data_IF_408027936580
#
_entry.id   IF_408027936580
#
_cell.length_a   1.000
_cell.length_b   1.000
_cell.length_c   1.000
_cell.angle_alpha   90.00
_cell.angle_beta   90.00
_cell.angle_gamma   90.00
#
_symmetry.space_group_name_H-M   'P 1'
#
loop_
_entity.id
_entity.type
_entity.pdbx_description
1 polymer ?
#
# COMPACT_ATOMS: atom_id res chain seq x y z
N UNK A 1 17.72 4.77 6.59
CA UNK A 1 16.12 4.45 5.68
C UNK A 1 16.57 5.24 4.40
N UNK A 2 16.64 5.30 2.93
CA UNK A 2 16.37 6.08 2.00
C UNK A 2 14.71 5.97 1.53
N UNK A 3 14.32 7.15 1.43
CA UNK A 3 12.85 7.34 1.30
C UNK A 3 12.48 8.36 0.60
N UNK A 4 10.98 8.89 0.26
CA UNK A 4 10.40 9.86 -0.03
C UNK A 4 9.89 10.04 1.57
N UNK A 5 9.37 11.12 2.00
CA UNK A 5 9.54 11.64 3.38
C UNK A 5 8.68 12.43 3.86
N UNK A 6 7.48 12.36 4.59
CA UNK A 6 6.68 13.65 5.23
C UNK A 6 7.55 15.26 5.31
N UNK A 7 7.02 16.06 4.77
CA UNK A 7 5.64 16.69 4.31
C UNK A 7 4.94 16.01 3.03
N UNK A 8 5.83 15.50 2.22
CA UNK A 8 5.47 14.85 0.86
C UNK A 8 4.49 13.70 0.77
N UNK A 9 3.10 14.28 0.02
CA UNK A 9 2.28 13.89 -0.48
C UNK A 9 2.01 12.68 -1.41
N UNK A 10 2.67 11.41 -1.00
CA UNK A 10 2.94 10.36 -1.69
C UNK A 10 2.81 8.78 -0.17
N UNK A 11 2.31 7.88 -1.01
CA UNK A 11 1.84 6.88 -0.22
C UNK A 11 3.48 6.02 0.08
N UNK A 12 4.22 6.22 -0.24
CA UNK A 12 5.63 5.31 0.18
C UNK A 12 6.29 6.23 1.69
N UNK A 13 5.77 7.66 1.24
CA UNK A 13 6.19 8.63 2.50
C UNK A 13 5.42 8.38 3.51
N UNK A 14 4.54 7.85 3.46
CA UNK A 14 3.35 7.72 5.10
C UNK A 14 3.77 6.30 5.56
N UNK A 15 4.12 5.49 4.33
CA UNK A 15 4.22 4.41 4.68
C UNK A 15 5.72 3.86 5.38
N UNK A 16 6.99 4.83 4.97
CA UNK A 16 8.24 4.90 5.68
C UNK A 16 8.48 5.42 6.91
N UNK A 17 7.41 6.19 7.14
CA UNK A 17 6.93 6.93 8.08
C UNK A 17 6.76 5.81 9.23
N UNK A 18 5.56 5.35 9.22
CA UNK A 18 5.12 3.96 9.86
C UNK A 18 5.93 2.82 10.39
N UNK A 19 6.45 2.64 8.93
CA UNK A 19 7.41 1.49 9.37
C UNK A 19 8.63 1.95 10.01
N UNK A 20 9.72 3.19 9.74
CA UNK A 20 10.26 3.87 10.81
C UNK A 20 10.02 3.89 12.52
N UNK A 21 8.85 4.12 12.35
CA UNK A 21 7.99 4.70 14.08
C UNK A 21 8.71 2.87 14.64
N UNK A 22 8.40 2.02 14.00
CA UNK A 22 8.12 0.23 14.69
C UNK A 22 9.37 -0.27 14.31
N UNK A 23 10.55 0.18 13.47
CA UNK A 23 11.16 0.13 13.63
C UNK A 23 12.03 0.73 14.80
N UNK A 24 12.33 1.86 15.08
CA UNK A 24 12.86 2.54 16.12
C UNK A 24 12.38 2.41 17.49
N UNK A 25 10.79 2.11 17.99
CA UNK A 25 10.65 0.86 18.79
C UNK A 25 11.33 -0.25 19.04
N UNK A 26 11.51 -0.78 18.48
CA UNK A 26 12.26 -2.38 18.43
C UNK A 26 14.22 -2.35 18.83
N UNK A 27 14.57 -1.49 18.34
CA UNK A 27 15.55 -0.63 18.93
C UNK A 27 15.91 0.45 19.43
N UNK A 28 15.38 0.98 20.20
CA UNK A 28 15.52 2.69 21.03
C UNK A 28 16.92 3.33 20.63
N UNK A 29 18.00 2.42 21.24
CA UNK A 29 19.32 2.79 21.73
C UNK A 29 20.17 2.78 20.20
N UNK A 30 19.94 2.67 18.97
CA UNK A 30 19.78 3.11 17.73
C UNK A 30 19.53 4.30 17.37
N UNK A 31 20.98 4.61 16.80
CA UNK A 31 20.18 6.21 15.97
C UNK A 31 19.44 5.42 14.25
N UNK A 32 18.69 6.16 14.07
CA UNK A 32 17.78 5.91 12.62
C UNK A 32 18.01 7.37 12.36
N UNK A 33 18.53 7.19 11.00
CA UNK A 33 18.69 8.23 10.15
C UNK A 33 18.02 7.83 8.92
N UNK A 34 17.34 9.02 8.39
CA UNK A 34 16.51 9.30 6.65
C UNK A 34 17.30 10.29 5.80
N UNK A 35 17.55 9.41 4.34
CA UNK A 35 17.86 10.28 3.49
C UNK A 35 16.70 10.05 2.71
N UNK A 36 16.18 11.59 1.66
CA UNK A 36 15.06 12.06 1.68
C UNK A 36 15.44 12.69 0.50
N UNK A 37 14.16 12.61 -0.49
CA UNK A 37 13.99 13.64 -1.46
C UNK A 37 13.85 15.71 -0.93
N UNK A 38 14.60 16.22 -1.54
CA UNK A 38 14.53 17.47 -1.15
C UNK A 38 13.35 18.12 -0.44
N UNK A 39 12.10 17.60 -0.10
CA UNK A 39 11.36 18.00 0.09
C UNK A 39 10.73 17.19 1.48
N UNK A 40 11.38 16.30 1.76
CA UNK A 40 11.22 15.72 3.33
C UNK A 40 12.42 16.80 4.62
N UNK A 41 10.84 16.44 5.55
CA UNK A 41 11.47 17.28 6.76
C UNK A 41 11.27 16.48 7.95
N UNK A 42 12.34 16.90 9.05
CA UNK A 42 12.34 15.98 10.59
C UNK A 42 13.83 15.72 10.92
N UNK A 43 13.67 15.33 12.09
CA UNK A 43 15.33 15.13 12.84
C UNK A 43 15.78 14.26 12.25
N UNK A 44 16.87 13.82 11.82
CA UNK A 44 17.98 12.82 11.85
C UNK A 44 17.40 12.53 9.89
N UNK A 45 16.28 13.54 9.29
CA UNK A 45 16.17 14.00 8.04
C UNK A 45 17.31 14.77 7.47
N UNK A 46 17.61 14.04 6.22
CA UNK A 46 18.83 14.44 5.26
C UNK A 46 17.94 14.71 3.83
N UNK A 47 17.51 15.28 3.47
CA UNK A 47 16.80 15.70 1.95
C UNK A 47 17.68 16.18 1.09
N UNK A 48 18.32 14.93 0.53
CA UNK A 48 19.95 15.31 -0.64
C UNK A 48 19.35 14.67 -1.92
N UNK A 49 17.86 13.73 -2.15
CA UNK A 49 17.68 13.21 -3.13
C UNK A 49 17.26 14.31 -4.07
N UNK A 50 17.78 15.00 -5.20
CA UNK A 50 17.44 16.12 -5.84
C UNK A 50 17.09 15.33 -7.36
N UNK A 51 16.09 14.81 -7.97
CA UNK A 51 15.83 14.15 -9.18
C UNK A 51 15.94 15.18 -10.33
N UNK A 52 16.05 16.02 -9.91
CA UNK A 52 16.58 17.69 -11.16
C UNK A 52 17.68 16.98 -11.51
N UNK A 53 18.32 16.43 -11.01
CA UNK A 53 20.21 16.14 -11.42
C UNK A 53 20.23 14.49 -11.66
N UNK A 54 20.98 14.36 -12.74
CA UNK A 54 21.16 12.77 -13.57
C UNK A 54 22.21 12.30 -12.71
N UNK A 55 23.43 12.93 -11.91
CA UNK A 55 24.45 12.26 -10.61
C UNK A 55 23.68 12.34 -9.22
N UNK A 56 21.86 12.89 -9.14
CA UNK A 56 21.30 12.31 -7.89
C UNK A 56 21.94 11.40 -6.87
N UNK A 57 22.36 9.98 -7.28
CA UNK A 57 22.88 9.27 -6.06
C UNK A 57 24.06 9.83 -5.90
N UNK A 58 25.19 10.24 -6.41
CA UNK A 58 26.39 10.93 -6.15
C UNK A 58 26.67 11.02 -4.63
N UNK A 59 25.56 12.49 -3.95
CA UNK A 59 25.85 12.52 -3.08
C UNK A 59 25.30 12.12 -1.88
N UNK A 60 23.89 11.13 -2.09
CA UNK A 60 23.04 9.79 -1.87
C UNK A 60 24.09 9.21 -0.93
N UNK A 61 25.17 8.84 -1.66
CA UNK A 61 25.85 7.16 -1.49
C UNK A 61 27.16 8.26 -0.53
N UNK A 62 27.24 9.18 -0.93
CA UNK A 62 28.65 9.69 -0.12
C UNK A 62 27.78 10.16 1.48
N UNK A 63 26.35 10.53 1.53
CA UNK A 63 25.90 11.00 2.74
C UNK A 63 25.73 9.61 3.68
N UNK A 64 25.11 8.62 3.16
CA UNK A 64 24.83 7.40 3.71
C UNK A 64 26.39 6.63 4.12
N UNK A 65 27.75 7.14 3.29
CA UNK A 65 29.16 6.51 3.78
C UNK A 65 29.30 6.92 4.88
N UNK A 66 29.52 8.62 4.85
CA UNK A 66 29.22 9.21 5.66
C UNK A 66 28.62 9.08 7.25
N UNK A 67 27.36 8.57 7.19
CA UNK A 67 26.75 8.12 8.29
C UNK A 67 27.10 6.76 8.66
N UNK A 68 27.70 5.70 7.90
CA UNK A 68 28.56 4.95 8.27
C UNK A 68 27.31 3.71 8.91
N UNK A 69 26.33 3.45 8.39
CA UNK A 69 24.96 3.02 8.92
C UNK A 69 25.15 1.04 9.10
N UNK A 70 24.81 0.59 10.04
CA UNK A 70 24.67 -1.22 9.59
C UNK A 70 23.92 -1.49 8.94
N UNK A 71 23.14 -1.26 8.78
CA UNK A 71 22.05 -1.59 7.36
C UNK A 71 21.52 -0.40 6.49
N UNK A 72 21.35 -0.33 5.31
CA UNK A 72 20.47 0.37 4.59
C UNK A 72 19.48 -0.12 4.05
N UNK A 73 18.30 0.46 4.51
CA UNK A 73 17.07 0.19 4.27
C UNK A 73 16.54 0.69 2.80
N UNK A 74 16.38 0.79 1.62
CA UNK A 74 15.89 1.52 0.36
C UNK A 74 14.52 0.65 0.26
N UNK A 75 13.05 2.02 -0.20
CA UNK A 75 11.82 2.39 -0.55
C UNK A 75 12.22 2.13 -1.68
N UNK A 76 11.72 1.25 -2.88
CA UNK A 76 12.10 1.91 -4.02
C UNK A 76 10.61 1.71 -4.88
N UNK A 77 10.43 2.83 -5.74
CA UNK A 77 9.12 2.80 -6.43
C UNK A 77 9.64 4.02 -7.60
N UNK A 78 9.52 3.32 -8.93
CA UNK A 78 9.76 4.01 -10.33
C UNK A 78 9.56 5.11 -9.73
N UNK A 79 8.39 5.94 -10.08
CA UNK A 79 8.41 7.05 -10.24
C UNK A 79 9.47 8.09 -8.83
N UNK A 80 10.12 7.28 -7.99
CA UNK A 80 11.08 8.26 -7.29
C UNK A 80 12.00 8.34 -7.39
N UNK A 81 12.46 7.52 -8.43
CA UNK A 81 13.88 7.22 -8.72
C UNK A 81 14.41 7.19 -10.27
N UNK A 82 13.35 8.07 -11.13
CA UNK A 82 13.03 8.28 -12.60
C UNK A 82 13.69 9.66 -12.53
N UNK A 83 15.18 9.19 -13.13
CA UNK A 83 15.48 11.15 -13.75
C UNK A 83 14.72 11.44 -15.18
N UNK A 84 14.65 12.44 -15.80
CA UNK A 84 14.42 12.55 -16.96
C UNK A 84 14.47 13.86 -17.28
N UNK A 85 15.26 14.01 -18.30
CA UNK A 85 16.20 15.16 -19.08
C UNK A 85 15.75 16.39 -19.64
N UNK A 86 16.12 17.24 -19.72
CA UNK A 86 15.46 18.32 -20.63
C UNK A 86 14.44 17.92 -22.10
N UNK A 87 14.77 17.01 -22.56
CA UNK A 87 14.21 16.50 -23.95
C UNK A 87 12.65 15.36 -23.27
N UNK A 88 12.58 14.99 -22.14
CA UNK A 88 11.81 14.75 -21.50
C UNK A 88 12.32 12.60 -21.53
N UNK A 89 13.39 12.75 -22.26
CA UNK A 89 14.09 11.09 -21.96
C UNK A 89 14.35 10.81 -20.82
N UNK A 90 14.08 9.26 -20.42
CA UNK A 90 13.74 8.39 -19.00
C UNK A 90 14.90 7.83 -18.95
N UNK A 91 15.72 7.91 -17.58
CA UNK A 91 16.80 7.24 -17.53
C UNK A 91 16.09 5.90 -16.81
N UNK A 92 15.46 5.29 -17.09
CA UNK A 92 14.71 3.93 -16.68
C UNK A 92 15.29 3.13 -14.98
N UNK A 93 15.26 4.72 -14.46
CA UNK A 93 15.98 3.97 -12.90
C UNK A 93 17.39 3.39 -13.00
N UNK A 94 18.12 4.10 -13.74
CA UNK A 94 19.75 3.34 -13.90
C UNK A 94 20.46 4.33 -12.89
N UNK A 95 19.99 5.47 -12.56
CA UNK A 95 20.65 6.08 -11.11
C UNK A 95 20.16 5.08 -9.75
N UNK A 96 19.21 4.44 -9.82
CA UNK A 96 19.31 4.07 -8.59
C UNK A 96 19.91 2.37 -8.43
N UNK A 97 20.36 1.97 -9.93
CA UNK A 97 21.56 0.95 -9.74
C UNK A 97 22.71 1.59 -9.79
N UNK A 98 22.81 2.43 -9.92
CA UNK A 98 24.07 2.94 -9.23
C UNK A 98 24.81 3.26 -8.16
N UNK A 99 23.35 4.03 -7.58
CA UNK A 99 23.09 4.08 -6.36
C UNK A 99 23.51 2.70 -5.28
N UNK A 100 23.09 2.00 -5.80
CA UNK A 100 23.31 0.29 -5.10
C UNK A 100 24.65 -0.04 -5.21
N UNK A 101 25.62 -0.18 -6.89
CA UNK A 101 27.15 -0.25 -6.77
C UNK A 101 27.35 0.14 -5.94
N UNK A 102 27.83 1.81 -5.50
CA UNK A 102 28.14 2.77 -4.89
C UNK A 102 27.93 2.11 -3.58
N UNK A 103 27.11 1.26 -3.05
CA UNK A 103 26.71 0.88 -1.55
C UNK A 103 27.10 -0.54 -1.55
N UNK A 104 27.86 -1.11 -2.61
CA UNK A 104 28.24 -2.69 -2.39
C UNK A 104 28.93 -2.87 -1.29
N UNK A 105 29.48 -2.33 -0.41
CA UNK A 105 30.20 -2.85 0.74
C UNK A 105 29.09 -2.87 2.12
N UNK A 106 28.08 -2.28 1.85
CA UNK A 106 27.06 -2.21 3.09
C UNK A 106 26.22 -2.91 2.88
N UNK A 107 25.83 -3.42 4.29
CA UNK A 107 24.28 -4.04 4.05
C UNK A 107 23.29 -3.75 3.70
N UNK A 108 22.93 -3.89 2.07
CA UNK A 108 21.59 -3.01 1.51
C UNK A 108 20.17 -4.12 1.45
N UNK A 109 19.00 -3.51 2.27
CA UNK A 109 17.86 -4.37 2.33
C UNK A 109 17.38 -3.13 0.93
N UNK A 110 16.67 -3.66 0.32
CA UNK A 110 15.92 -3.08 -1.30
C UNK A 110 14.29 -3.48 -0.80
N UNK A 111 13.23 -2.65 -0.87
CA UNK A 111 12.23 -3.00 -0.88
C UNK A 111 11.39 -2.37 -1.22
N UNK A 112 10.97 -3.14 -3.19
CA UNK A 112 10.30 -2.61 -4.01
C UNK A 112 8.64 -2.48 -3.67
N UNK A 113 8.47 -1.17 -3.71
CA UNK A 113 6.56 -1.00 -3.82
C UNK A 113 5.77 -2.00 -5.20
N UNK A 114 6.64 -1.55 -6.28
CA UNK A 114 5.82 -1.80 -7.68
C UNK A 114 6.93 -3.18 -7.70
N UNK A 115 6.26 -4.47 -8.30
CA UNK A 115 6.61 -5.75 -8.59
C UNK A 115 5.56 -6.37 -9.80
N UNK A 116 5.23 -5.83 -10.82
CA UNK A 116 4.16 -5.81 -11.81
C UNK A 116 4.25 -7.84 -12.10
N UNK A 117 3.83 -8.67 -12.29
CA UNK A 117 3.51 -9.89 -12.51
C UNK A 117 3.58 -9.89 -14.38
N UNK A 118 3.60 -8.74 -15.14
CA UNK A 118 4.01 -9.12 -16.31
C UNK A 118 5.09 -7.70 -16.24
N UNK A 119 5.78 -7.83 -16.12
CA UNK A 119 7.01 -6.60 -16.37
C UNK A 119 7.45 -6.77 -18.42
N UNK A 120 7.90 -5.36 -18.42
CA UNK A 120 8.75 -4.97 -19.66
C UNK A 120 9.87 -5.14 -19.70
N UNK A 121 10.76 -5.46 -20.69
CA UNK A 121 12.00 -6.23 -21.21
C UNK A 121 13.03 -5.36 -20.00
N UNK A 122 12.13 -3.80 -20.07
CA UNK A 122 13.57 -2.97 -19.60
C UNK A 122 13.54 -3.06 -18.07
N UNK A 123 12.03 -3.34 -17.17
CA UNK A 123 11.75 -3.64 -16.02
C UNK A 123 12.12 -5.04 -15.74
N UNK A 124 12.20 -5.96 -16.89
CA UNK A 124 12.89 -7.25 -15.80
C UNK A 124 14.20 -7.49 -15.89
N UNK A 125 15.04 -6.45 -16.94
CA UNK A 125 16.76 -5.98 -16.57
C UNK A 125 16.86 -5.46 -15.59
N UNK A 126 15.76 -4.31 -15.15
CA UNK A 126 16.33 -3.40 -13.49
C UNK A 126 16.10 -4.43 -12.41
N UNK A 127 14.97 -5.34 -12.63
CA UNK A 127 14.30 -6.19 -11.21
C UNK A 127 15.81 -6.87 -11.02
N UNK A 128 16.30 -7.67 -12.63
CA UNK A 128 17.28 -8.42 -12.52
C UNK A 128 19.26 -8.30 -11.89
N UNK A 129 18.70 -6.66 -12.18
CA UNK A 129 20.46 -6.59 -11.92
C UNK A 129 20.13 -5.81 -10.32
N UNK A 130 19.06 -5.01 -9.90
CA UNK A 130 18.76 -4.64 -8.66
C UNK A 130 18.75 -5.87 -7.38
N UNK A 131 17.93 -7.43 -7.80
CA UNK A 131 18.25 -8.30 -6.99
C UNK A 131 19.49 -8.64 -6.97
N UNK A 132 20.72 -8.57 -8.03
CA UNK A 132 21.78 -9.26 -8.00
C UNK A 132 23.00 -7.82 -7.24
N UNK A 133 22.38 -6.66 -6.86
CA UNK A 133 23.25 -5.72 -6.38
C UNK A 133 22.65 -5.39 -4.89
N UNK A 134 21.39 -5.88 -4.48
CA UNK A 134 20.90 -5.89 -3.10
C UNK A 134 21.15 -6.87 -2.46
N UNK A 135 21.77 -6.53 -1.27
CA UNK A 135 22.36 -8.14 0.02
C UNK A 135 20.59 -8.29 -0.03
N UNK A 136 19.93 -7.82 0.36
CA UNK A 136 18.37 -8.73 0.61
C UNK A 136 17.10 -7.63 -0.02
N UNK A 137 16.38 -8.11 -0.23
CA UNK A 137 15.10 -7.96 -1.06
C UNK A 137 13.83 -8.24 -0.54
N UNK A 138 12.85 -7.16 -0.21
CA UNK A 138 11.79 -7.37 0.37
C UNK A 138 10.47 -7.23 -0.63
N UNK A 139 9.88 -8.22 -0.72
CA UNK A 139 8.23 -8.63 -1.85
C UNK A 139 7.57 -8.69 -0.59
N UNK A 140 6.29 -8.09 -0.96
CA UNK A 140 5.22 -8.33 -0.24
C UNK A 140 4.42 -8.87 0.15
N UNK A 141 4.26 -10.04 -0.85
CA UNK A 141 3.52 -11.26 -0.58
C UNK A 141 4.21 -12.18 -1.85
N UNK A 142 3.90 -13.69 -1.49
CA UNK A 142 4.39 -15.40 -2.17
C UNK A 142 4.28 -14.74 -3.85
N UNK A 143 2.90 -13.67 -4.29
CA UNK A 143 2.73 -14.26 -5.16
C UNK A 143 3.68 -13.40 -6.40
N UNK A 144 4.24 -12.03 -5.85
CA UNK A 144 5.16 -11.61 -6.47
C UNK A 144 6.60 -12.25 -7.20
N UNK A 145 6.66 -12.87 -5.48
CA UNK A 145 7.88 -13.45 -5.56
C UNK A 145 7.86 -15.31 -6.84
N UNK A 146 6.60 -15.11 -7.12
CA UNK A 146 6.49 -16.42 -7.90
C UNK A 146 6.44 -16.24 -9.51
N UNK A 147 5.74 -14.98 -9.58
CA UNK A 147 5.88 -14.20 -10.69
C UNK A 147 7.13 -13.97 -11.53
N UNK A 148 8.02 -13.24 -10.20
CA UNK A 148 9.27 -13.14 -10.70
C UNK A 148 9.81 -14.20 -11.15
N UNK A 149 9.96 -15.22 -10.77
CA UNK A 149 10.47 -16.74 -10.80
C UNK A 149 9.93 -17.29 -12.19
N UNK A 150 8.74 -16.47 -12.48
CA UNK A 150 8.63 -16.96 -13.96
C UNK A 150 9.23 -16.61 -15.00
N UNK A 151 8.95 -14.89 -14.51
CA UNK A 151 9.72 -13.99 -15.97
C UNK A 151 10.89 -14.50 -16.31
N UNK A 152 11.83 -14.44 -14.85
CA UNK A 152 13.66 -14.57 -14.74
C UNK A 152 13.69 -16.30 -15.36
N UNK A 153 12.56 -17.16 -15.25
CA UNK A 153 12.82 -18.70 -16.16
C UNK A 153 12.82 -18.53 -17.78
N UNK A 154 11.76 -17.64 -17.84
CA UNK A 154 11.96 -17.66 -19.15
C UNK A 154 12.83 -16.42 -20.09
N UNK A 155 13.87 -16.29 -19.02
CA UNK A 155 14.67 -15.64 -19.89
C UNK A 155 16.00 -16.52 -19.32
N UNK A 156 15.82 -17.60 -19.11
CA UNK A 156 16.90 -18.47 -18.39
C UNK A 156 17.49 -17.60 -17.34
N UNK A 157 16.92 -17.26 -16.35
CA UNK A 157 17.82 -16.59 -14.70
C UNK A 157 17.18 -17.94 -14.14
N UNK A 158 17.99 -17.46 -13.41
CA UNK A 158 17.31 -18.34 -12.07
C UNK A 158 16.74 -16.98 -10.94
N UNK A 159 16.11 -17.28 -9.99
CA UNK A 159 15.47 -16.63 -8.95
C UNK A 159 16.48 -16.34 -7.99
N UNK A 160 16.80 -15.17 -7.54
CA UNK A 160 17.68 -14.84 -6.39
C UNK A 160 17.55 -15.37 -5.29
N UNK A 161 17.86 -15.92 -4.41
CA UNK A 161 17.75 -16.68 -3.39
C UNK A 161 17.63 -15.90 -1.82
N UNK A 162 18.33 -14.23 -2.35
CA UNK A 162 17.91 -13.01 -1.32
C UNK A 162 16.78 -12.53 -1.15
N UNK A 163 15.68 -12.84 -1.36
CA UNK A 163 14.36 -12.32 -1.81
C UNK A 163 13.13 -13.33 -0.64
N UNK A 164 12.97 -12.11 0.46
CA UNK A 164 12.60 -12.05 1.99
C UNK A 164 11.02 -11.93 1.41
N UNK A 165 10.00 -12.44 2.00
CA UNK A 165 8.66 -11.88 2.08
C UNK A 165 8.15 -11.27 3.11
N UNK A 166 8.04 -9.92 3.38
CA UNK A 166 7.69 -9.16 4.29
C UNK A 166 6.39 -8.39 3.35
N UNK A 167 4.99 -8.74 4.18
CA UNK A 167 4.05 -7.80 3.87
C UNK A 167 4.01 -6.23 4.35
N UNK A 168 2.88 -5.66 3.72
CA UNK A 168 2.36 -3.80 3.93
C UNK A 168 1.80 -4.39 5.30
N UNK A 169 2.83 -3.67 6.41
CA UNK A 169 2.51 -3.53 7.93
C UNK A 169 1.02 -2.83 7.99
N UNK A 170 0.09 -3.03 9.61
CA UNK A 170 -0.65 -2.23 9.40
C UNK A 170 -1.14 -2.32 11.02
N UNK A 171 -1.90 -0.95 11.52
CA UNK A 171 -1.50 -0.75 12.98
C UNK A 171 -2.56 -1.40 13.43
N UNK A 172 -2.32 -1.84 14.60
CA UNK A 172 -3.66 -2.85 15.53
C UNK A 172 -3.64 -1.64 16.56
N UNK A 173 -3.25 -0.84 16.86
CA UNK A 173 -4.19 0.77 17.83
C UNK A 173 -4.82 1.43 17.01
N UNK A 174 -4.79 1.08 15.71
CA UNK A 174 -6.40 1.95 15.09
C UNK A 174 -7.72 1.07 15.33
N UNK A 175 -8.25 0.90 16.60
CA UNK A 175 -9.48 0.40 17.00
C UNK A 175 -10.24 1.03 17.29
N UNK A 176 -11.67 1.24 16.56
CA UNK A 176 -13.15 1.66 17.18
C UNK A 176 -14.16 1.23 18.28
N UNK A 177 -14.47 1.17 19.65
CA UNK A 177 -15.41 0.88 19.88
C UNK A 177 -16.75 1.26 18.80
N UNK A 178 -17.95 0.39 19.17
CA UNK A 178 -19.28 1.10 18.49
C UNK A 178 -19.48 2.15 18.75
N UNK A 179 -19.60 2.51 20.14
CA UNK A 179 -20.02 3.61 20.35
C UNK A 179 -19.04 5.03 19.88
N UNK A 180 -17.72 4.60 19.83
CA UNK A 180 -16.79 5.62 19.34
C UNK A 180 -17.42 6.15 17.78
N UNK A 181 -17.90 5.45 16.84
CA UNK A 181 -18.04 5.22 15.57
C UNK A 181 -19.38 5.96 15.63
N UNK A 182 -20.14 6.51 16.29
CA UNK A 182 -21.17 7.14 16.40
C UNK A 182 -20.45 9.18 17.05
N UNK A 183 -19.66 8.98 17.62
CA UNK A 183 -19.21 9.78 17.96
C UNK A 183 -17.83 10.57 16.81
N UNK A 184 -17.45 9.64 15.87
CA UNK A 184 -16.64 10.24 15.07
C UNK A 184 -17.62 10.42 13.98
N UNK A 185 -18.97 10.35 14.00
CA UNK A 185 -19.93 10.69 12.18
C UNK A 185 -19.91 11.88 12.87
N UNK A 186 -20.14 12.74 13.76
CA UNK A 186 -20.19 13.96 14.68
C UNK A 186 -19.12 14.91 14.15
N UNK A 187 -17.59 14.03 14.95
CA UNK A 187 -16.88 15.08 14.65
C UNK A 187 -16.22 15.11 13.06
N UNK A 188 -16.67 13.80 12.25
CA UNK A 188 -15.97 13.88 10.40
C UNK A 188 -17.33 15.18 9.78
N UNK A 189 -18.57 15.51 10.30
CA UNK A 189 -19.39 16.11 10.01
C UNK A 189 -20.51 14.96 9.11
N UNK A 190 -20.41 14.02 9.38
CA UNK A 190 -20.97 12.56 9.08
C UNK A 190 -22.43 12.32 9.37
N UNK A 191 -23.01 13.26 10.16
CA UNK A 191 -24.16 12.60 11.06
C UNK A 191 -25.40 12.44 10.41
N UNK A 192 -25.30 12.74 9.26
CA UNK A 192 -26.31 12.01 8.26
C UNK A 192 -26.25 10.81 8.22
N UNK A 193 -25.65 10.17 8.39
CA UNK A 193 -25.19 8.50 8.35
C UNK A 193 -25.89 8.07 9.70
N UNK A 194 -26.03 8.47 10.74
CA UNK A 194 -26.60 7.87 11.81
C UNK A 194 -27.61 7.05 11.72
N UNK A 195 -27.43 5.71 12.05
CA UNK A 195 -28.86 4.35 11.73
C UNK A 195 -28.68 4.53 10.82
N UNK A 196 -27.65 4.51 9.86
CA UNK A 196 -27.68 3.72 8.51
C UNK A 196 -26.30 2.95 8.52
N UNK A 197 -26.40 1.96 7.72
CA UNK A 197 -25.81 0.91 7.48
C UNK A 197 -24.53 1.77 6.05
N UNK A 198 -23.21 1.53 5.72
CA UNK A 198 -22.54 2.34 5.03
C UNK A 198 -21.38 1.80 4.37
N UNK A 199 -21.40 1.63 3.14
CA UNK A 199 -20.54 0.82 2.57
C UNK A 199 -19.47 2.14 1.60
N UNK A 200 -17.93 1.83 2.06
CA UNK A 200 -17.06 2.34 1.63
C UNK A 200 -16.48 2.88 0.87
N UNK A 201 -16.29 4.15 -0.98
CA UNK A 201 -15.43 4.02 -1.52
C UNK A 201 -14.53 5.05 -1.08
N UNK A 202 -13.34 4.45 -0.37
CA UNK A 202 -12.56 5.93 0.89
C UNK A 202 -10.72 5.97 0.02
N UNK A 203 -10.49 6.75 0.10
CA UNK A 203 -9.08 6.87 -0.32
C UNK A 203 -8.73 7.99 -1.46
N UNK A 204 -7.72 8.17 -2.16
CA UNK A 204 -7.40 8.93 -3.19
C UNK A 204 -7.82 8.42 -4.29
N UNK A 205 -8.80 9.91 -5.00
CA UNK A 205 -8.75 9.81 -6.30
C UNK A 205 -8.29 9.79 -7.87
N UNK A 206 -7.70 8.52 -8.37
CA UNK A 206 -6.43 8.20 -8.94
C UNK A 206 -7.68 7.61 -10.72
N UNK A 207 -7.67 7.39 -11.31
CA UNK A 207 -8.05 6.84 -12.61
C UNK A 207 -7.96 5.17 -12.49
N UNK A 208 -7.26 4.91 -11.63
CA UNK A 208 -7.06 3.55 -11.62
C UNK A 208 -8.07 2.90 -10.30
N UNK A 209 -8.88 3.48 -9.58
CA UNK A 209 -9.75 3.58 -8.65
C UNK A 209 -10.82 3.34 -9.19
N UNK A 210 -11.13 3.66 -10.19
CA UNK A 210 -12.62 2.84 -10.70
C UNK A 210 -14.23 3.10 -9.84
N UNK A 211 -14.19 3.99 -9.29
CA UNK A 211 -15.03 4.36 -8.23
C UNK A 211 -16.85 4.23 -9.15
N UNK A 212 -16.53 4.72 -10.43
CA UNK A 212 -17.70 4.62 -11.78
C UNK A 212 -18.11 3.00 -11.57
N UNK A 213 -17.54 1.83 -11.19
CA UNK A 213 -17.96 0.64 -11.14
C UNK A 213 -18.80 0.58 -10.49
N UNK A 214 -18.71 0.70 -9.06
CA UNK A 214 -19.52 0.84 -8.18
C UNK A 214 -21.04 1.80 -8.05
N UNK A 215 -20.30 3.25 -8.41
CA UNK A 215 -21.69 3.79 -8.70
C UNK A 215 -22.47 3.57 -9.76
N UNK A 216 -21.94 3.22 -10.73
CA UNK A 216 -23.07 3.19 -12.24
C UNK A 216 -24.12 1.63 -12.00
N UNK A 217 -23.99 1.70 -10.31
CA UNK A 217 -24.96 -0.49 -10.00
C UNK A 217 -25.35 0.00 -8.71
N UNK A 218 -24.79 1.36 -7.86
CA UNK A 218 -25.63 1.24 -6.73
C UNK A 218 -27.14 1.70 -6.72
N UNK A 219 -27.79 2.43 -7.13
CA UNK A 219 -29.23 2.74 -7.40
C UNK A 219 -29.98 1.04 -6.83
N UNK A 220 -29.45 0.36 -8.58
CA UNK A 220 -30.54 -0.90 -8.14
C UNK A 220 -29.73 -1.86 -7.43
N UNK A 221 -28.78 -1.71 -6.76
CA UNK A 221 -28.15 -2.61 -5.48
C UNK A 221 -28.87 -1.93 -4.09
N UNK A 222 -28.79 -0.86 -3.89
CA UNK A 222 -29.54 -0.07 -2.67
C UNK A 222 -30.93 -0.66 -2.61
N UNK A 223 -31.36 -0.66 -3.95
CA UNK A 223 -33.23 -1.01 -3.49
C UNK A 223 -33.69 -2.95 -3.58
N UNK A 224 -32.57 -3.25 -4.25
CA UNK A 224 -32.25 -4.57 -4.02
C UNK A 224 -31.57 -5.28 -2.45
N UNK A 225 -30.97 -4.37 -1.64
CA UNK A 225 -30.87 -4.48 0.22
C UNK A 225 -31.53 -3.89 0.44
N UNK A 226 -32.09 -3.07 0.17
CA UNK A 226 -33.66 -2.23 1.37
C UNK A 226 -34.79 -3.81 1.36
N UNK A 227 -34.98 -3.76 -0.09
CA UNK A 227 -35.85 -5.42 -0.07
C UNK A 227 -36.08 -6.16 0.59
N UNK A 228 -34.39 -6.52 0.50
CA UNK A 228 -34.39 -7.99 1.28
C UNK A 228 -33.81 -7.58 2.97
N UNK A 229 -33.46 -6.52 3.29
CA UNK A 229 -32.95 -6.51 4.75
C UNK A 229 -33.98 -5.85 5.40
N UNK A 230 -34.86 -4.43 4.76
CA UNK A 230 -35.83 -3.24 5.20
C UNK A 230 -34.75 -2.24 5.86
N UNK A 231 -33.49 -2.38 5.79
CA UNK A 231 -32.01 -1.70 6.13
C UNK A 231 -32.20 -0.30 5.12
N UNK A 232 -31.43 0.45 6.09
CA UNK A 232 -30.73 2.01 5.15
C UNK A 232 -29.68 1.58 5.24
N UNK A 233 -28.96 1.28 3.26
CA UNK A 233 -27.33 1.16 3.57
C UNK A 233 -27.77 1.86 2.12
N UNK A 234 -26.16 2.95 2.59
CA UNK A 234 -26.09 4.18 2.09
C UNK A 234 -24.22 3.91 1.52
N UNK A 235 -23.93 4.36 0.11
CA UNK A 235 -22.94 4.52 0.03
C UNK A 235 -22.04 5.93 0.04
N UNK A 236 -21.04 5.72 0.83
CA UNK A 236 -19.97 7.08 1.34
C UNK A 236 -18.60 7.07 0.28
N UNK A 237 -18.96 7.95 -0.78
CA UNK A 237 -17.56 8.12 -1.50
C UNK A 237 -16.50 8.89 -1.05
N UNK A 238 -15.05 8.64 -0.15
CA UNK A 238 -14.70 9.41 0.48
C UNK A 238 -13.00 9.78 0.23
N UNK A 239 -12.86 11.28 -0.10
CA UNK A 239 -11.46 11.48 -0.71
C UNK A 239 -11.10 12.74 -1.08
N UNK A 240 -10.35 12.74 -1.66
CA UNK A 240 -9.46 13.96 -2.80
C UNK A 240 -9.20 13.38 -3.59
N UNK A 241 -8.48 14.16 -4.47
CA UNK A 241 -7.36 14.40 -6.01
C UNK A 241 -6.48 14.14 -5.51
N UNK A 242 -5.64 13.36 -6.11
CA UNK A 242 -4.10 13.08 -5.42
C UNK A 242 -3.21 13.92 -6.15
N UNK A 243 -3.50 14.71 -7.53
CA UNK A 243 -2.59 15.70 -8.36
C UNK A 243 -4.06 16.14 -9.64
N UNK A 244 -3.65 17.32 -10.26
CA UNK A 244 -4.01 17.48 -10.94
C UNK A 244 -4.59 16.87 -12.11
N UNK A 245 -3.45 15.89 -12.85
CA UNK A 245 -3.69 15.25 -13.95
C UNK A 245 -4.93 14.00 -13.73
N UNK A 246 -5.46 13.90 -12.42
CA UNK A 246 -6.45 13.13 -12.09
C UNK A 246 -7.92 13.96 -12.37
N UNK A 247 -7.78 15.17 -12.71
CA UNK A 247 -8.88 16.33 -12.65
C UNK A 247 -10.37 15.50 -13.11
N UNK A 248 -10.09 14.63 -14.69
CA UNK A 248 -11.33 14.31 -15.45
C UNK A 248 -11.79 13.43 -14.29
N UNK A 249 -11.14 12.38 -13.84
CA UNK A 249 -11.42 11.38 -12.87
C UNK A 249 -12.51 11.81 -12.11
N UNK A 250 -11.55 12.77 -11.10
CA UNK A 250 -12.20 13.26 -10.07
C UNK A 250 -13.64 13.99 -10.32
N UNK A 251 -13.82 14.41 -11.41
CA UNK A 251 -15.18 14.82 -11.85
C UNK A 251 -15.96 14.12 -12.06
N UNK A 252 -15.26 12.83 -12.85
CA UNK A 252 -16.56 11.79 -13.40
C UNK A 252 -17.07 11.44 -12.04
N UNK A 253 -16.01 11.27 -10.91
CA UNK A 253 -16.56 9.79 -9.85
C UNK A 253 -17.66 10.82 -9.15
N UNK A 254 -17.29 12.37 -8.74
CA UNK A 254 -17.83 13.62 -8.35
C UNK A 254 -19.48 13.41 -8.29
N UNK A 255 -19.43 13.54 -10.13
CA UNK A 255 -21.24 14.19 -10.62
C UNK A 255 -21.91 12.57 -10.26
N UNK A 256 -21.35 11.34 -10.66
CA UNK A 256 -21.73 10.04 -10.37
C UNK A 256 -22.20 9.75 -8.88
N UNK A 257 -21.44 10.19 -8.12
CA UNK A 257 -22.12 10.32 -6.35
C UNK A 257 -23.28 11.16 -6.69
N UNK A 258 -22.81 12.56 -6.80
CA UNK A 258 -23.89 13.49 -6.43
C UNK A 258 -25.14 13.25 -7.38
N UNK A 259 -25.53 13.03 -8.40
CA UNK A 259 -26.71 11.86 -9.27
C UNK A 259 -27.02 11.28 -7.93
N UNK A 260 -26.05 10.05 -7.24
CA UNK A 260 -27.14 9.00 -6.68
C UNK A 260 -27.65 10.27 -5.17
N UNK A 261 -26.89 10.64 -4.78
CA UNK A 261 -27.04 12.20 -3.66
C UNK A 261 -28.27 13.01 -3.33
N UNK A 262 -28.85 13.17 -4.89
CA UNK A 262 -29.90 13.67 -5.32
C UNK A 262 -31.15 12.94 -4.36
N UNK A 263 -30.98 11.65 -4.59
CA UNK A 263 -31.84 10.58 -4.37
C UNK A 263 -31.44 9.93 -2.59
N UNK A 264 -30.66 10.22 -1.90
CA UNK A 264 -30.19 9.86 -0.43
C UNK A 264 -29.26 8.95 -0.33
N UNK A 265 -29.41 8.04 -1.66
CA UNK A 265 -28.72 7.10 -1.35
C UNK A 265 -26.94 6.64 -1.33
N UNK A 266 -26.30 8.46 -1.79
CA UNK A 266 -25.08 7.92 -1.54
C UNK A 266 -24.51 9.65 -0.96
N UNK A 267 -23.56 9.63 -0.41
CA UNK A 267 -22.79 11.03 0.10
C UNK A 267 -21.20 10.99 -0.60
N UNK A 268 -20.57 12.18 -0.67
CA UNK A 268 -19.49 12.52 -0.94
C UNK A 268 -18.69 13.31 -0.07
N UNK A 269 -17.68 12.77 0.60
CA UNK A 269 -16.72 13.49 1.99
C UNK A 269 -15.59 13.80 0.87
N UNK A 270 -15.31 15.11 1.45
CA UNK A 270 -13.97 15.78 0.99
C UNK A 270 -12.85 15.36 2.16
N UNK A 271 -12.06 14.59 2.07
CA UNK A 271 -10.77 15.09 2.83
C UNK A 271 -9.83 14.68 2.46
N UNK A 272 -8.60 14.60 3.19
CA UNK A 272 -7.34 14.34 2.55
C UNK A 272 -6.87 12.73 3.35
N UNK A 273 -7.09 11.28 2.20
CA UNK A 273 -6.31 10.37 2.77
C UNK A 273 -4.96 10.29 3.47
N UNK A 274 -4.62 10.54 5.10
CA UNK A 274 -3.73 10.98 5.27
C UNK A 274 -3.81 10.71 6.96
N UNK A 275 -3.04 9.84 7.95
CA UNK A 275 -2.71 9.89 9.18
C UNK A 275 -4.35 9.64 9.82
N UNK A 276 -4.60 9.95 11.01
CA UNK A 276 -5.63 9.41 11.34
C UNK A 276 -7.27 9.91 10.82
N UNK A 277 -7.37 10.83 10.05
CA UNK A 277 -8.50 10.92 9.53
C UNK A 277 -9.01 9.85 8.64
N UNK A 278 -7.95 9.70 7.90
CA UNK A 278 -8.01 8.34 7.09
C UNK A 278 -8.48 6.47 8.04
N UNK A 279 -8.38 6.41 8.82
CA UNK A 279 -8.85 5.54 10.00
C UNK A 279 -10.32 5.95 10.67
N UNK A 280 -10.42 7.29 10.57
CA UNK A 280 -11.89 7.59 11.15
C UNK A 280 -13.02 7.20 9.89
N UNK A 281 -12.77 8.62 8.91
CA UNK A 281 -13.36 8.08 7.68
C UNK A 281 -13.99 6.59 7.40
N UNK A 282 -12.80 5.32 7.16
CA UNK A 282 -13.09 4.10 7.44
C UNK A 282 -13.86 3.56 8.24
N UNK A 283 -13.52 4.00 10.17
CA UNK A 283 -14.17 3.61 10.70
C UNK A 283 -15.38 3.35 10.85
N UNK A 284 -16.39 4.75 10.12
CA UNK A 284 -17.59 4.57 10.56
C UNK A 284 -18.36 3.62 8.93
N UNK A 285 -17.75 2.74 8.32
CA UNK A 285 -17.79 2.36 7.26
C UNK A 285 -18.63 0.47 7.87
N UNK A 286 -18.97 0.11 7.17
CA UNK A 286 -19.19 -1.16 7.89
C UNK A 286 -18.83 -2.30 6.79
N UNK A 287 -18.37 -1.78 5.89
CA UNK A 287 -17.85 -2.66 4.43
C UNK A 287 -17.31 -1.92 3.27
N UNK A 288 -16.30 -2.11 3.09
CA UNK A 288 -15.04 -1.42 1.78
C UNK A 288 -15.32 -1.99 0.90
N UNK A 289 -15.45 -1.19 -0.26
CA UNK A 289 -15.07 -1.78 -2.00
C UNK A 289 -14.10 -1.33 -2.41
N UNK A 290 -13.14 -2.20 -3.17
CA UNK A 290 -11.59 -1.54 -3.53
C UNK A 290 -11.96 -2.04 -4.86
N UNK A 291 -12.75 -1.01 -6.02
CA UNK A 291 -12.57 -1.55 -7.44
C UNK A 291 -11.70 -0.91 -8.20
N UNK A 292 -10.81 -1.30 -7.72
CA UNK A 292 -9.04 -0.86 -8.17
C UNK A 292 -8.72 -1.43 -9.47
N UNK A 293 -8.05 -1.07 -10.33
CA UNK A 293 -7.36 -1.78 -11.07
C UNK A 293 -6.10 -1.66 -11.23
N UNK A 294 -5.14 -2.61 -11.76
CA UNK A 294 -3.40 -2.24 -11.61
C UNK A 294 -3.07 -1.45 -10.03
N UNK A 295 -3.49 -2.72 -9.11
CA UNK A 295 -2.47 -2.17 -7.80
C UNK A 295 -2.32 -3.17 -7.40
N UNK A 296 -0.43 -3.54 -7.30
CA UNK A 296 0.21 -4.47 -6.24
C UNK A 296 0.47 -4.47 -5.28
N UNK A 297 -0.01 -3.05 -4.70
CA UNK A 297 -0.17 -3.21 -3.01
C UNK A 297 -1.27 -1.81 -2.97
N UNK A 298 -1.60 -2.05 -1.64
CA UNK A 298 -3.03 -1.25 -0.85
C UNK A 298 -2.59 -0.53 0.47
N UNK A 299 -1.91 0.47 0.30
CA UNK A 299 -1.97 1.11 1.21
C UNK A 299 -3.33 1.24 2.41
N UNK A 300 -4.15 1.54 1.64
CA UNK A 300 -5.98 1.62 1.49
C UNK A 300 -6.08 0.14 2.55
N UNK A 301 -5.88 -1.21 1.71
CA UNK A 301 -6.27 -2.37 2.07
C UNK A 301 -5.44 -2.66 3.68
N UNK A 302 -4.12 -2.15 3.69
CA UNK A 302 -3.81 -2.31 5.42
C UNK A 302 -3.96 -1.56 6.16
N UNK A 303 -5.20 -0.58 6.02
CA UNK A 303 -6.22 0.14 6.77
C UNK A 303 -7.51 -0.33 7.17
N UNK A 304 -7.76 -0.51 5.87
CA UNK A 304 -8.96 -1.84 6.42
C UNK A 304 -8.89 -3.07 6.98
N UNK A 305 -7.35 -3.72 7.03
CA UNK A 305 -6.92 -4.59 8.22
C UNK A 305 -6.89 -4.22 9.22
N UNK A 306 -6.37 -3.03 9.22
CA UNK A 306 -6.30 -2.41 11.02
C UNK A 306 -7.44 -2.56 11.70
N UNK A 307 -8.71 -2.03 10.64
CA UNK A 307 -10.04 -1.52 11.37
C UNK A 307 -10.79 -2.85 11.35
N UNK A 308 -10.13 -4.41 10.87
CA UNK A 308 -10.94 -5.39 11.33
C UNK A 308 -12.34 -5.19 10.04
N UNK A 309 -12.73 -4.59 9.05
CA UNK A 309 -13.41 -4.50 8.27
C UNK A 309 -13.48 -5.35 7.09
N UNK A 310 -14.79 -5.87 6.80
CA UNK A 310 -14.85 -7.14 5.81
C UNK A 310 -14.70 -6.17 4.47
N UNK A 311 -14.12 -6.98 3.39
CA UNK A 311 -14.16 -5.84 2.26
C UNK A 311 -14.47 -6.62 0.94
N UNK A 312 -14.70 -6.11 -0.56
CA UNK A 312 -15.09 -6.61 -1.82
C UNK A 312 -13.65 -5.88 -2.76
N UNK A 313 -12.99 -6.62 -3.36
CA UNK A 313 -11.78 -6.43 -3.93
C UNK A 313 -11.95 -6.68 -5.10
N UNK A 314 -11.20 -6.65 -6.11
CA UNK A 314 -10.96 -6.56 -7.89
C UNK A 314 -10.49 -7.33 -7.99
N UNK A 315 -10.57 -8.74 -8.64
CA UNK A 315 -9.74 -9.77 -9.38
C UNK A 315 -9.92 -10.14 -10.97
N UNK A 316 -8.39 -10.47 -11.25
CA UNK A 316 -7.99 -11.18 -10.80
C UNK A 316 -6.56 -9.45 -10.94
N UNK A 317 -6.16 -9.01 -9.65
CA UNK A 317 -4.85 -8.28 -9.42
C UNK A 317 -3.81 -8.82 -8.47
N UNK A 318 -3.05 -8.61 -8.60
CA UNK A 318 -1.70 -9.42 -8.35
C UNK A 318 -1.62 -9.28 -6.80
N UNK A 319 -1.47 -8.17 -6.02
CA UNK A 319 -1.24 -7.92 -4.73
C UNK A 319 -2.50 -8.05 -4.15
N UNK A 320 -3.14 -7.35 -4.41
CA UNK A 320 -4.80 -6.83 -4.09
C UNK A 320 -5.63 -8.63 -3.83
N UNK A 321 -5.43 -9.25 -4.80
CA UNK A 321 -5.52 -10.64 -5.10
C UNK A 321 -5.18 -11.93 -4.09
N UNK A 322 -4.12 -11.34 -3.74
CA UNK A 322 -2.85 -12.18 -3.18
C UNK A 322 -3.44 -11.83 -1.32
N UNK A 323 -3.50 -10.21 -1.33
CA UNK A 323 -3.42 -10.04 0.22
C UNK A 323 -4.88 -10.82 0.56
N UNK A 324 -5.78 -10.88 -0.42
CA UNK A 324 -7.85 -10.97 -0.04
C UNK A 324 -7.30 -12.86 0.45
N UNK A 325 -6.90 -13.14 -0.50
CA UNK A 325 -6.61 -14.40 0.11
C UNK A 325 -5.96 -14.97 1.28
N UNK A 326 -4.62 -14.31 1.42
CA UNK A 326 -4.39 -14.50 2.35
C UNK A 326 -4.42 -14.01 3.68
N UNK A 327 -4.97 -13.04 4.29
CA UNK A 327 -6.00 -12.61 4.93
C UNK A 327 -7.50 -13.38 5.21
N UNK A 328 -8.21 -14.14 3.82
CA UNK A 328 -9.36 -14.55 3.63
C UNK A 328 -10.50 -13.51 4.66
N UNK A 329 -10.26 -11.84 4.85
CA UNK A 329 -11.55 -11.50 5.28
C UNK A 329 -11.84 -10.15 4.17
N UNK A 330 -11.70 -10.77 2.68
CA UNK A 330 -12.33 -9.73 1.90
C UNK A 330 -13.18 -11.22 0.69
N UNK A 331 -13.84 -10.39 -0.20
CA UNK A 331 -14.68 -11.11 -1.03
C UNK A 331 -14.02 -10.55 -2.37
N UNK A 332 -13.85 -11.69 -3.57
CA UNK A 332 -13.30 -11.02 -5.15
C UNK A 332 -14.15 -11.08 -5.78
N UNK A 333 -14.23 -10.47 -6.82
CA UNK A 333 -15.12 -10.09 -7.92
C UNK A 333 -14.63 -9.74 -9.29
N UNK A 334 -14.84 -10.05 -10.75
CA UNK A 334 -14.12 -9.92 -11.82
C UNK A 334 -15.18 -9.28 -12.70
N UNK A 335 -15.96 -8.95 -12.26
CA UNK A 335 -17.17 -8.30 -13.00
C UNK A 335 -18.65 -7.62 -12.20
N UNK A 336 -19.04 -6.73 -12.94
CA UNK A 336 -20.32 -6.08 -12.16
C UNK A 336 -21.40 -7.16 -11.41
N UNK A 337 -21.63 -7.84 -11.72
CA UNK A 337 -23.01 -9.00 -11.52
C UNK A 337 -22.11 -9.68 -9.84
N UNK A 338 -20.91 -10.29 -10.24
CA UNK A 338 -20.34 -10.19 -9.20
C UNK A 338 -20.37 -9.85 -8.00
N UNK A 339 -19.84 -8.50 -8.40
CA UNK A 339 -19.60 -7.58 -7.46
C UNK A 339 -21.27 -7.22 -6.47
N UNK A 340 -22.26 -7.17 -7.24
CA UNK A 340 -23.55 -7.21 -6.73
C UNK A 340 -23.64 -8.20 -5.79
N UNK A 341 -23.66 -9.06 -6.45
CA UNK A 341 -23.73 -10.31 -5.71
C UNK A 341 -22.54 -10.52 -4.58
N UNK A 342 -21.45 -10.20 -4.48
CA UNK A 342 -20.99 -10.22 -3.21
C UNK A 342 -21.12 -8.68 -2.27
N UNK A 343 -21.51 -7.58 -2.51
CA UNK A 343 -21.79 -6.68 -1.58
C UNK A 343 -23.53 -7.55 -1.34
N UNK A 344 -24.18 -7.68 -1.68
CA UNK A 344 -25.56 -8.26 -1.74
C UNK A 344 -25.73 -9.15 -0.98
N UNK A 345 -25.01 -10.29 -0.60
CA UNK A 345 -24.23 -11.00 0.43
C UNK A 345 -23.73 -10.39 1.42
N UNK A 346 -22.82 -9.89 1.97
CA UNK A 346 -22.40 -8.86 2.80
C UNK A 346 -23.30 -8.16 3.48
N UNK A 347 -24.01 -7.51 3.03
CA UNK A 347 -25.16 -6.52 2.99
C UNK A 347 -26.24 -7.16 4.05
N UNK A 348 -26.60 -8.32 3.75
CA UNK A 348 -27.63 -9.44 4.00
C UNK A 348 -27.13 -10.11 4.89
N UNK A 349 -25.89 -10.92 5.26
CA UNK A 349 -25.50 -11.73 6.25
C UNK A 349 -24.60 -11.14 7.18
N UNK A 350 -25.32 -10.47 8.49
CA UNK A 350 -24.54 -10.25 9.46
C UNK A 350 -23.19 -11.07 10.10
N UNK A 351 -23.47 -12.36 9.97
CA UNK A 351 -22.80 -13.33 10.55
C UNK A 351 -21.80 -13.22 9.80
N UNK A 352 -21.46 -13.38 8.21
CA UNK A 352 -20.10 -13.43 7.40
C UNK A 352 -19.72 -12.30 7.61
N UNK A 353 -20.01 -10.66 7.71
CA UNK A 353 -19.26 -9.80 8.18
C UNK A 353 -18.52 -9.84 8.97
N UNK A 354 -19.30 -10.40 10.23
CA UNK A 354 -18.30 -10.57 11.58
C UNK A 354 -17.52 -11.71 11.35
N UNK A 355 -17.52 -13.10 11.08
CA UNK A 355 -16.53 -13.80 10.60
C UNK A 355 -15.56 -13.44 9.81
N UNK A 356 -15.65 -12.53 8.55
CA UNK A 356 -14.11 -12.05 7.64
C UNK A 356 -13.67 -10.82 8.39
N UNK A 357 -14.50 -10.03 9.41
CA UNK A 357 -13.60 -9.31 10.58
C UNK A 357 -12.83 -10.04 11.34
N UNK A 358 -13.28 -11.23 12.16
CA UNK A 358 -12.43 -11.78 12.63
C UNK A 358 -11.15 -12.51 12.12
N UNK A 359 -11.30 -12.86 10.68
CA UNK A 359 -9.99 -13.40 10.01
C UNK A 359 -9.38 -12.45 9.46
N UNK A 360 -9.32 -11.17 9.31
CA UNK A 360 -8.67 -9.87 9.73
C UNK A 360 -7.93 -9.58 10.53
N UNK A 361 -8.87 -9.74 11.87
CA UNK A 361 -8.13 -9.68 12.92
C UNK A 361 -7.22 -10.58 13.27
N UNK A 362 -7.19 -11.96 12.95
CA UNK A 362 -6.37 -12.97 13.17
C UNK A 362 -4.90 -12.35 12.18
N UNK A 363 -5.57 -12.26 11.05
CA UNK A 363 -4.12 -11.72 10.08
C UNK A 363 -3.33 -10.75 10.47
N UNK A 364 -4.10 -9.73 10.68
CA UNK A 364 -3.41 -8.47 11.69
C UNK A 364 -2.90 -8.44 12.80
N UNK A 365 -2.72 -9.10 13.49
CA UNK A 365 -2.13 -9.74 15.03
C UNK A 365 -0.81 -10.74 14.40
N UNK A 366 -1.33 -11.56 14.07
CA UNK A 366 -0.14 -12.55 13.69
C UNK A 366 0.73 -12.45 12.38
N UNK A 367 0.07 -11.76 11.55
CA UNK A 367 1.20 -11.46 10.39
C UNK A 367 1.39 -10.07 9.63
N UNK A 368 0.62 -9.44 9.47
CA UNK A 368 0.71 -7.95 9.03
C UNK A 368 1.02 -7.02 10.46
N UNK A 369 0.95 -7.00 11.78
CA UNK A 369 0.95 -5.72 12.69
C UNK A 369 2.32 -5.33 12.30
N UNK A 370 2.06 -3.82 12.51
CA UNK A 370 3.89 -3.23 12.44
C UNK A 370 4.67 -4.10 13.26
N UNK A 371 4.23 -4.15 14.50
CA UNK A 371 5.35 -5.06 15.31
C UNK A 371 5.71 -6.24 14.90
N UNK A 372 4.91 -7.31 14.21
CA UNK A 372 5.38 -8.29 13.36
C UNK A 372 6.38 -8.27 12.29
N UNK A 373 5.74 -7.16 11.22
CA UNK A 373 6.45 -6.68 10.46
C UNK A 373 7.94 -6.03 11.07
N UNK A 374 8.02 -5.36 11.69
CA UNK A 374 9.50 -4.67 12.07
C UNK A 374 10.51 -5.88 12.56
N UNK A 375 9.78 -6.87 13.23
CA UNK A 375 10.84 -7.85 13.75
C UNK A 375 11.13 -8.65 12.27
N UNK A 376 10.08 -8.70 11.24
CA UNK A 376 10.74 -9.46 9.53
C UNK A 376 11.95 -8.50 9.23
N UNK A 377 11.80 -7.16 9.54
CA UNK A 377 12.90 -6.19 9.04
C UNK A 377 13.88 -6.59 9.65
N UNK A 378 14.26 -6.83 10.90
CA UNK A 378 15.14 -7.24 11.89
C UNK A 378 15.80 -8.41 11.01
N UNK A 379 14.87 -9.27 10.97
CA UNK A 379 15.45 -10.70 10.37
C UNK A 379 16.38 -10.50 9.04
N UNK A 380 15.71 -9.76 8.41
CA UNK A 380 16.32 -9.05 6.97
C UNK A 380 17.67 -8.09 6.77
N UNK A 381 17.73 -7.16 8.16
CA UNK A 381 18.84 -6.48 8.86
C UNK A 381 20.01 -7.43 8.86
N UNK A 382 20.09 -8.49 9.77
CA UNK A 382 20.79 -9.27 10.33
C UNK A 382 21.36 -10.09 9.44
N UNK A 383 20.18 -10.51 8.58
CA UNK A 383 20.88 -11.65 7.35
C UNK A 383 21.75 -10.78 6.40
N UNK A 384 21.57 -9.46 5.78
CA UNK A 384 22.27 -8.82 5.45
C UNK A 384 23.71 -7.91 6.03
N UNK A 385 23.72 -8.04 7.49
CA UNK A 385 24.80 -7.50 7.97
C UNK A 385 25.58 -8.72 8.10
N UNK A 386 25.25 -10.30 8.36
CA UNK A 386 26.06 -11.16 8.36
C UNK A 386 26.58 -11.64 7.48
N UNK A 387 26.04 -11.43 5.82
CA UNK A 387 26.14 -11.46 4.51
C UNK A 387 27.44 -10.97 4.68
N UNK A 388 27.95 -9.54 4.98
CA UNK A 388 28.98 -8.69 4.41
C UNK A 388 29.92 -8.84 5.95
N UNK A 389 30.00 -9.56 6.92
CA UNK A 389 30.86 -10.15 7.71
C UNK A 389 31.55 -10.98 7.43
N UNK A 390 30.78 -11.92 7.27
CA UNK A 390 31.37 -13.72 6.61
C UNK A 390 31.58 -14.17 5.25
N UNK A 391 31.05 -13.24 4.01
CA UNK A 391 30.93 -13.01 2.71
C UNK A 391 30.12 -14.10 2.48
N UNK A 392 29.25 -15.19 3.18
CA UNK A 392 28.13 -16.24 2.69
C UNK A 392 26.85 -15.17 2.66
N UNK A 393 26.43 -15.92 0.89
CA UNK A 393 25.57 -15.54 0.21
C UNK A 393 24.27 -15.52 1.22
N UNK A 394 23.18 -13.93 1.15
CA UNK A 394 21.91 -14.82 2.33
C UNK A 394 21.29 -15.67 1.29
N UNK A 395 20.51 -16.52 2.32
CA UNK A 395 20.04 -17.28 1.46
C UNK A 395 18.40 -17.97 2.45
N UNK A 396 17.35 -17.21 1.74
CA UNK A 396 15.77 -17.20 2.45
C UNK A 396 14.99 -18.84 1.30
N UNK A 397 14.80 -19.91 2.31
CA UNK A 397 14.21 -21.26 1.65
C UNK A 397 13.02 -20.77 0.79
N UNK A 398 12.64 -21.21 -0.50
CA UNK A 398 11.67 -20.91 -0.94
C UNK A 398 10.54 -21.58 0.24
N UNK A 399 9.58 -20.50 0.18
CA UNK A 399 8.05 -20.95 0.59
C UNK A 399 7.11 -21.17 0.09
N UNK A 400 6.94 -22.47 -0.56
CA UNK A 400 5.79 -22.79 -1.43
C UNK A 400 4.35 -23.01 -0.65
#
# INVERSE_FOLDING_TARGET
MVSSWPPRKCGIATFAEEAAEFIKKKDEQRPFYVVSHTDGEGDNVFPIIDMSRRDWYEPVAKKIQELDPYAVHIQHEYGLYNYVDENGDSDQNQGFLELLKRLGGLATIVEPHTVHGRLREHEENFVHEMTSLATVVLFKCHYQKWRLGWNFASRGWELPANIMIVPHGARPDKKYAIDEVAALEDELGLSYLKGKHVIGLVGWIQSNKRWDILTSIWEELHDRIKARTGEEWVLLAAGEMRDPNHTKDYVRYVNGIEHLAEKDIAYFHKFIPRGDPYYKVMAVCDLIVLPSLDETQSGTLARIIALNKPFVTTAPLEGLTAQTLESGGGLLFTNRDMLKKQILRLATDESMRWGLGYKLYRYLMEVVSWEVVAGQYYTAYHAAIEEKESGTPVYFEPEF
#
